data_IF_061145529155
#
_entry.id   IF_061145529155
#
_cell.length_a   1.000
_cell.length_b   1.000
_cell.length_c   1.000
_cell.angle_alpha   90.00
_cell.angle_beta   90.00
_cell.angle_gamma   90.00
#
_symmetry.space_group_name_H-M   'P 1'
#
loop_
_entity.id
_entity.type
_entity.pdbx_description
1 polymer ?
#
# COMPACT_ATOMS: atom_id res chain seq x y z
N UNK A 1 18.94 -38.90 10.95
CA UNK A 1 18.30 -37.90 9.84
C UNK A 1 18.40 -36.45 9.94
N UNK A 2 19.63 -35.74 9.79
CA UNK A 2 19.43 -34.05 9.82
C UNK A 2 18.38 -33.81 8.90
N UNK A 3 17.47 -32.98 9.72
CA UNK A 3 16.21 -32.14 9.02
C UNK A 3 17.47 -30.91 8.13
N UNK A 4 17.76 -31.00 7.15
CA UNK A 4 18.47 -30.06 6.64
C UNK A 4 17.23 -28.15 6.31
N UNK A 5 17.75 -27.58 6.89
CA UNK A 5 17.10 -26.47 7.25
C UNK A 5 16.89 -25.86 5.71
N UNK A 6 16.89 -26.62 4.27
CA UNK A 6 16.88 -26.35 3.19
C UNK A 6 15.52 -26.79 2.86
N UNK A 7 14.74 -27.09 3.68
CA UNK A 7 13.25 -27.72 3.23
C UNK A 7 12.29 -26.54 4.25
N UNK A 8 12.72 -25.45 4.53
CA UNK A 8 11.56 -24.07 4.86
C UNK A 8 11.97 -23.26 3.40
N UNK A 9 10.54 -23.52 2.99
CA UNK A 9 10.28 -22.92 1.40
C UNK A 9 10.83 -21.52 2.36
N UNK A 10 12.13 -20.73 1.03
CA UNK A 10 12.61 -19.54 2.01
C UNK A 10 11.19 -18.50 1.43
N UNK A 11 10.24 -18.87 1.99
CA UNK A 11 8.92 -17.47 1.76
C UNK A 11 9.50 -16.37 1.76
N UNK A 12 9.37 -15.34 0.13
CA UNK A 12 9.74 -14.38 0.53
C UNK A 12 9.27 -13.41 1.28
N UNK A 13 10.49 -12.57 1.97
CA UNK A 13 9.57 -11.53 3.03
C UNK A 13 8.49 -10.88 2.85
N UNK A 14 8.59 -10.26 1.31
CA UNK A 14 7.44 -9.32 0.96
C UNK A 14 5.56 -10.17 1.42
N UNK A 15 5.78 -11.61 1.31
CA UNK A 15 4.15 -11.86 1.60
C UNK A 15 4.22 -12.06 3.13
N UNK A 16 5.47 -11.99 4.39
CA UNK A 16 5.26 -12.02 5.74
C UNK A 16 5.09 -10.02 5.67
N UNK A 17 5.44 -9.27 5.22
CA UNK A 17 5.39 -7.80 5.36
C UNK A 17 3.65 -7.69 4.92
N UNK A 18 3.38 -8.01 3.69
CA UNK A 18 1.77 -8.13 3.22
C UNK A 18 0.74 -8.72 4.00
N UNK A 19 1.12 -9.82 4.57
CA UNK A 19 0.40 -10.76 5.55
C UNK A 19 -0.06 -10.21 6.77
N UNK A 20 1.07 -9.39 7.85
CA UNK A 20 1.52 -8.60 8.84
C UNK A 20 0.83 -7.24 8.08
N UNK A 21 0.72 -6.98 7.56
CA UNK A 21 0.32 -5.44 7.01
C UNK A 21 -1.53 -5.37 6.95
N UNK A 22 -1.80 -7.11 6.01
CA UNK A 22 -3.54 -7.26 6.21
C UNK A 22 -4.01 -7.70 7.45
N UNK A 23 -2.84 -8.19 8.34
CA UNK A 23 -3.72 -8.60 9.64
C UNK A 23 -3.53 -7.17 10.69
N UNK A 24 -3.04 -6.43 10.40
CA UNK A 24 -2.63 -4.79 10.99
C UNK A 24 -3.93 -4.14 10.57
N UNK A 25 -4.32 -4.39 9.80
CA UNK A 25 -5.37 -3.49 8.88
C UNK A 25 -6.75 -4.07 9.50
N UNK A 26 -6.99 -5.54 9.38
CA UNK A 26 -7.95 -6.39 9.46
C UNK A 26 -8.61 -5.92 10.86
N UNK A 27 -7.16 -6.16 12.44
CA UNK A 27 -7.41 -5.61 13.40
C UNK A 27 -7.86 -4.20 13.76
N UNK A 28 -7.05 -3.60 13.07
CA UNK A 28 -7.68 -2.22 13.05
C UNK A 28 -9.04 -1.22 12.75
N UNK A 29 -9.37 -1.79 11.20
CA UNK A 29 -10.78 -1.97 11.20
C UNK A 29 -11.84 -2.61 11.60
N UNK A 30 -11.67 -3.67 12.22
CA UNK A 30 -12.53 -4.66 13.20
C UNK A 30 -12.82 -3.75 14.83
N UNK A 31 -11.67 -2.33 15.20
CA UNK A 31 -11.94 -1.85 16.66
C UNK A 31 -13.13 -0.40 16.26
N UNK A 32 -12.09 -0.08 14.54
CA UNK A 32 -12.37 1.46 14.53
C UNK A 32 -13.09 1.60 13.29
N UNK A 33 -13.64 0.78 13.03
CA UNK A 33 -14.23 0.25 11.54
C UNK A 33 -12.84 1.03 10.21
N UNK A 34 -14.05 0.95 9.30
CA UNK A 34 -13.25 0.29 7.74
C UNK A 34 -12.93 2.01 6.90
N UNK A 35 -12.54 3.25 7.93
CA UNK A 35 -12.51 4.18 7.36
C UNK A 35 -11.21 4.55 7.58
N UNK A 36 -10.34 4.03 8.10
CA UNK A 36 -8.65 3.81 8.02
C UNK A 36 -8.53 3.51 6.64
N UNK A 37 -8.56 2.10 6.41
CA UNK A 37 -8.18 1.38 5.86
C UNK A 37 -9.20 1.82 3.82
N UNK A 38 -10.23 2.37 4.44
CA UNK A 38 -10.53 3.11 2.67
C UNK A 38 -9.64 4.43 2.32
N UNK A 39 -9.07 5.70 3.75
CA UNK A 39 -8.35 6.32 3.53
C UNK A 39 -6.45 5.90 2.83
N UNK A 40 -6.43 5.01 3.95
CA UNK A 40 -4.98 4.59 3.27
C UNK A 40 -5.22 3.88 2.00
N UNK A 41 -6.21 3.42 1.65
CA UNK A 41 -6.53 2.98 -0.10
C UNK A 41 -6.55 3.89 -1.40
N UNK A 42 -7.06 4.91 -0.79
CA UNK A 42 -7.35 6.10 -1.75
C UNK A 42 -5.62 6.54 -1.70
N UNK A 43 -5.18 6.95 -0.33
CA UNK A 43 -3.96 8.31 -0.03
C UNK A 43 -2.89 7.02 -0.96
N UNK A 44 -2.51 6.33 -0.83
CA UNK A 44 -1.33 5.36 -1.42
C UNK A 44 -1.15 5.34 -2.52
N UNK A 45 -2.13 5.25 -3.64
CA UNK A 45 -2.05 5.35 -4.68
C UNK A 45 -1.75 6.77 -5.51
N UNK A 46 -2.45 7.95 -4.54
CA UNK A 46 -2.55 8.92 -4.66
C UNK A 46 -1.04 9.73 -5.17
N UNK A 47 -0.08 9.03 -3.85
CA UNK A 47 0.89 9.83 -3.19
C UNK A 47 1.95 9.01 -4.50
N UNK A 48 2.13 7.92 -4.75
CA UNK A 48 2.35 6.88 -5.79
C UNK A 48 2.48 7.80 -7.31
N UNK A 49 1.47 8.69 -7.77
CA UNK A 49 1.32 9.73 -8.97
C UNK A 49 2.04 10.86 -8.64
N UNK A 50 1.39 11.39 -7.36
CA UNK A 50 2.24 12.47 -7.09
C UNK A 50 4.12 12.41 -6.87
N UNK A 51 4.44 11.55 -6.45
CA UNK A 51 5.85 11.24 -6.16
C UNK A 51 6.37 10.91 -7.85
N UNK A 52 5.87 9.90 -8.55
CA UNK A 52 6.13 9.91 -10.00
C UNK A 52 6.31 11.42 -10.67
N UNK A 53 5.64 12.07 -10.30
CA UNK A 53 5.39 13.23 -11.08
C UNK A 53 6.38 14.80 -10.43
N UNK A 54 7.17 14.55 -9.58
CA UNK A 54 7.52 15.39 -8.56
C UNK A 54 8.66 16.03 -9.65
N UNK A 55 9.39 15.12 -10.15
CA UNK A 55 10.70 15.01 -11.22
C UNK A 55 10.15 16.05 -12.25
N UNK A 56 8.72 16.60 -12.62
CA UNK A 56 8.33 17.41 -13.56
C UNK A 56 7.93 18.70 -13.05
N UNK A 57 8.08 18.76 -11.90
CA UNK A 57 7.64 20.36 -10.97
C UNK A 57 8.82 20.89 -11.06
N UNK A 58 8.89 22.19 -11.75
CA UNK A 58 9.75 22.91 -12.06
C UNK A 58 10.60 23.58 -10.75
N UNK A 59 10.02 23.53 -9.50
CA UNK A 59 10.65 24.18 -7.97
C UNK A 59 11.07 22.92 -7.49
N UNK A 60 10.89 21.98 -7.32
CA UNK A 60 10.94 20.78 -6.57
C UNK A 60 12.29 19.25 -7.13
N UNK A 61 11.75 19.31 -8.27
CA UNK A 61 12.38 18.41 -9.41
C UNK A 61 14.00 18.53 -9.35
N UNK A 62 14.76 19.91 -9.25
CA UNK A 62 16.26 20.30 -9.15
C UNK A 62 16.80 19.82 -7.35
N UNK A 63 15.90 20.03 -6.61
CA UNK A 63 16.44 19.26 -5.48
C UNK A 63 16.22 18.02 -5.58
N UNK A 64 15.52 16.71 -6.24
CA UNK A 64 15.16 15.88 -5.61
C UNK A 64 16.11 15.23 -6.72
N UNK A 65 16.74 15.79 -7.68
CA UNK A 65 17.81 15.39 -8.04
C UNK A 65 19.69 15.10 -7.68
N UNK A 66 20.10 16.04 -6.21
CA UNK A 66 20.48 15.65 -5.51
C UNK A 66 20.51 14.72 -4.36
N UNK A 67 19.44 14.18 -3.83
CA UNK A 67 19.30 13.03 -3.32
C UNK A 67 19.18 11.88 -3.83
N UNK A 68 21.18 11.54 -3.87
CA UNK A 68 21.60 9.97 -3.98
C UNK A 68 20.85 9.08 -3.06
N UNK A 69 20.56 9.55 -1.72
CA UNK A 69 20.06 7.89 -1.51
C UNK A 69 18.43 7.52 -1.07
N UNK A 70 18.58 6.41 -1.45
CA UNK A 70 17.42 5.86 -1.75
C UNK A 70 16.02 5.92 -0.46
N UNK A 71 17.00 6.01 0.49
CA UNK A 71 16.26 6.34 1.93
C UNK A 71 15.59 7.16 2.08
N UNK A 72 15.93 8.57 1.67
CA UNK A 72 15.75 9.69 1.81
C UNK A 72 14.38 10.05 0.60
N UNK A 73 14.61 9.39 -0.58
CA UNK A 73 13.65 9.09 -1.65
C UNK A 73 12.27 8.63 -0.99
N UNK A 74 12.60 7.81 -0.19
CA UNK A 74 11.32 6.76 0.40
C UNK A 74 10.47 7.92 1.55
N UNK A 75 11.58 8.48 2.27
CA UNK A 75 11.04 9.04 3.32
C UNK A 75 10.64 10.35 2.83
N UNK A 76 10.69 10.68 1.18
CA UNK A 76 9.86 11.75 0.86
C UNK A 76 8.42 11.27 0.28
N UNK A 77 8.30 10.04 -0.50
CA UNK A 77 7.31 9.79 -0.35
C UNK A 77 6.12 9.15 0.54
N UNK A 78 7.04 8.59 1.92
CA UNK A 78 6.23 8.67 3.28
C UNK A 78 5.75 9.80 4.11
N UNK A 79 6.43 10.80 3.84
CA UNK A 79 5.99 12.40 3.86
C UNK A 79 4.60 12.51 2.80
N UNK A 80 4.45 12.63 1.73
CA UNK A 80 3.67 12.82 0.69
C UNK A 80 2.48 12.06 1.23
N UNK A 81 2.90 10.86 1.35
CA UNK A 81 2.02 9.75 1.29
C UNK A 81 0.79 10.10 2.97
N UNK A 82 2.03 10.78 4.00
CA UNK A 82 1.06 11.36 5.64
C UNK A 82 0.68 12.01 4.96
N UNK A 83 0.54 13.00 4.40
CA UNK A 83 0.33 14.50 3.61
C UNK A 83 -0.69 14.47 3.17
N UNK A 84 -1.70 13.34 2.60
CA UNK A 84 -2.49 13.02 1.51
C UNK A 84 -3.22 12.46 2.41
N UNK A 85 -2.85 11.93 3.07
CA UNK A 85 -3.54 10.51 3.85
C UNK A 85 -4.43 11.15 5.42
N UNK A 86 -3.71 12.24 6.13
CA UNK A 86 -4.38 13.18 6.57
C UNK A 86 -5.62 14.28 5.99
N UNK A 87 -5.34 14.46 4.68
CA UNK A 87 -6.31 15.16 3.69
C UNK A 87 -7.87 14.57 3.55
N UNK A 88 -7.17 13.55 3.11
CA UNK A 88 -8.11 12.79 2.51
C UNK A 88 -9.13 11.97 3.69
N UNK A 89 -7.74 11.70 5.12
CA UNK A 89 -9.13 11.24 5.91
C UNK A 89 -10.09 12.82 6.53
N UNK A 90 -9.65 13.42 6.26
CA UNK A 90 -10.74 14.91 6.92
C UNK A 90 -11.82 14.87 5.26
N UNK A 91 -12.09 14.46 4.63
CA UNK A 91 -12.90 14.36 3.25
C UNK A 91 -13.75 13.03 3.49
N UNK A 92 -13.35 12.38 3.92
CA UNK A 92 -14.04 10.86 3.97
C UNK A 92 -14.79 10.92 5.04
N UNK A 93 -16.06 10.36 4.88
CA UNK A 93 -16.93 11.00 6.14
C UNK A 93 -16.79 10.01 7.69
N UNK A 94 -17.02 10.66 9.01
CA UNK A 94 -16.47 9.93 9.51
C UNK A 94 -17.76 8.46 9.75
N UNK A 95 -18.99 8.11 9.41
CA UNK A 95 -19.94 7.38 9.42
C UNK A 95 -19.06 6.65 8.31
N UNK A 96 -18.02 6.29 7.60
CA UNK A 96 -17.77 5.14 6.47
C UNK A 96 -17.31 4.08 7.50
N UNK A 97 -18.13 2.79 6.90
CA UNK A 97 -17.83 1.75 7.99
C UNK A 97 -17.75 1.65 9.54
N UNK A 98 -18.81 2.52 9.93
CA UNK A 98 -19.20 2.37 11.26
C UNK A 98 -20.25 1.54 11.80
N UNK A 99 -19.15 -0.02 12.70
CA UNK A 99 -19.73 -0.90 13.22
C UNK A 99 -19.64 -1.69 11.81
N UNK A 100 -18.18 -1.83 11.72
CA UNK A 100 -17.58 -3.41 10.48
C UNK A 100 -17.89 -4.35 11.20
N UNK A 101 -18.54 -5.49 10.43
CA UNK A 101 -18.64 -6.86 11.01
C UNK A 101 -17.47 -7.34 10.16
N UNK A 102 -16.71 -7.94 10.79
CA UNK A 102 -16.25 -9.39 10.72
C UNK A 102 -15.44 -9.27 9.31
N UNK A 103 -16.26 -9.61 7.93
CA UNK A 103 -16.39 -9.60 6.62
C UNK A 103 -16.02 -8.20 6.07
N UNK A 104 -16.41 -7.36 6.61
CA UNK A 104 -16.01 -5.72 6.13
C UNK A 104 -14.56 -5.37 5.96
N UNK A 105 -14.43 -5.54 7.57
CA UNK A 105 -12.90 -5.35 7.84
C UNK A 105 -11.92 -6.87 7.47
N UNK A 106 -12.26 -7.93 6.80
CA UNK A 106 -11.00 -8.54 6.03
C UNK A 106 -11.15 -7.77 4.41
N UNK A 107 -12.54 -7.28 3.81
CA UNK A 107 -12.36 -6.96 2.46
C UNK A 107 -11.59 -5.52 2.58
N UNK A 108 -11.92 -4.71 3.41
CA UNK A 108 -11.34 -3.56 3.91
C UNK A 108 -9.20 -3.81 3.36
N UNK A 109 -8.79 -5.13 4.46
CA UNK A 109 -7.46 -5.29 4.81
C UNK A 109 -7.48 -5.47 3.32
N UNK A 110 -7.85 -6.71 3.08
CA UNK A 110 -7.35 -6.96 1.59
C UNK A 110 -7.21 -6.43 0.35
N UNK A 111 -8.21 -5.10 0.22
CA UNK A 111 -8.32 -3.93 -0.46
C UNK A 111 -6.87 -3.17 -0.47
N UNK A 112 -6.78 -2.73 0.86
CA UNK A 112 -5.39 -1.67 1.60
C UNK A 112 -4.09 -3.12 1.32
N UNK A 113 -4.34 -3.85 1.30
CA UNK A 113 -2.67 -4.78 1.18
C UNK A 113 -2.98 -5.23 -0.85
N UNK A 114 -3.58 -5.18 -0.94
CA UNK A 114 -3.70 -5.42 -2.94
C UNK A 114 -3.11 -4.24 -3.40
N UNK A 115 -3.54 -2.85 -2.83
CA UNK A 115 -3.29 -1.37 -3.27
C UNK A 115 -1.38 -1.15 -2.86
N UNK A 116 -1.20 -1.52 -1.14
CA UNK A 116 0.11 -1.29 -1.34
C UNK A 116 0.82 -2.07 -2.08
N UNK A 117 0.58 -3.09 -2.35
CA UNK A 117 1.22 -4.65 -3.06
C UNK A 117 2.01 -4.09 -4.61
N UNK A 118 0.38 -3.16 -5.17
CA UNK A 118 0.93 -2.65 -6.13
C UNK A 118 1.77 -1.32 -6.20
N UNK A 119 1.13 -0.26 -5.15
CA UNK A 119 2.13 1.10 -4.89
C UNK A 119 3.72 0.37 -4.88
N UNK A 120 3.71 -0.65 -3.53
CA UNK A 120 5.42 -0.56 -3.79
C UNK A 120 6.10 -0.98 -5.02
N UNK A 121 5.65 -1.78 -5.83
CA UNK A 121 6.17 -1.96 -7.13
C UNK A 121 6.47 -0.23 -8.18
N UNK A 122 5.45 0.07 -8.13
CA UNK A 122 5.55 1.57 -8.81
C UNK A 122 6.28 2.45 -8.28
N UNK A 123 6.79 2.18 -7.39
CA UNK A 123 7.51 3.39 -6.81
C UNK A 123 9.09 2.89 -6.66
N UNK A 124 9.71 3.81 -7.64
CA UNK A 124 11.32 3.05 -7.59
C UNK A 124 11.89 3.24 -6.38
N UNK A 125 11.75 4.03 -5.67
CA UNK A 125 12.50 4.33 -4.22
C UNK A 125 12.13 3.35 -3.13
N UNK A 126 10.93 2.47 -3.44
CA UNK A 126 10.35 1.72 -2.30
C UNK A 126 11.48 0.15 -2.99
N UNK A 127 11.22 -0.05 -4.18
CA UNK A 127 11.79 -1.15 -5.12
C UNK A 127 13.30 -0.88 -4.48
N UNK A 128 13.80 0.14 -4.76
CA UNK A 128 15.38 -0.14 -4.30
C UNK A 128 15.82 -0.12 -3.03
N UNK A 129 14.90 0.46 -1.92
CA UNK A 129 15.07 -0.68 -0.59
C UNK A 129 15.24 -1.79 -0.38
N UNK A 130 14.12 -2.13 -0.96
CA UNK A 130 13.37 -3.58 -0.70
C UNK A 130 12.94 -4.48 -2.19
N UNK A 131 13.78 -5.01 -2.68
CA UNK A 131 13.27 -5.44 -4.31
C UNK A 131 11.88 -6.39 -3.76
N UNK A 132 10.91 -6.22 -4.70
CA UNK A 132 9.72 -7.26 -4.27
C UNK A 132 10.16 -8.67 -5.21
N UNK A 133 9.96 -9.62 -4.41
CA UNK A 133 10.46 -11.26 -5.20
C UNK A 133 9.58 -11.43 -6.70
N UNK A 134 9.85 -12.30 -7.42
CA UNK A 134 9.52 -12.21 -8.99
C UNK A 134 7.94 -12.81 -8.41
N UNK A 135 7.47 -13.46 -8.00
CA UNK A 135 5.95 -13.76 -7.15
C UNK A 135 4.92 -12.87 -7.42
N UNK A 136 5.37 -11.66 -6.42
CA UNK A 136 4.52 -10.36 -6.40
C UNK A 136 4.46 -9.20 -7.69
N UNK A 137 5.91 -10.01 -7.96
CA UNK A 137 6.08 -8.58 -9.06
C UNK A 137 4.76 -9.42 -10.64
N UNK A 138 5.01 -10.55 -10.68
CA UNK A 138 4.04 -11.43 -12.02
C UNK A 138 2.61 -11.28 -11.23
N UNK A 139 2.35 -11.39 -9.95
CA UNK A 139 0.80 -10.75 -9.74
C UNK A 139 0.40 -9.72 -9.69
N UNK A 140 1.05 -8.71 -9.24
CA UNK A 140 0.40 -7.63 -9.05
C UNK A 140 1.09 -6.30 -9.73
N UNK A 141 2.20 -6.57 -10.69
CA UNK A 141 3.03 -5.93 -11.75
C UNK A 141 1.96 -5.30 -13.01
N UNK A 142 2.73 -4.52 -13.70
CA UNK A 142 2.30 -3.33 -14.78
C UNK A 142 1.24 -3.95 -15.23
N UNK A 143 1.03 -5.20 -16.38
CA UNK A 143 0.00 -5.93 -16.96
C UNK A 143 -1.40 -5.73 -16.11
N UNK A 144 -1.29 -6.04 -14.84
CA UNK A 144 -2.17 -6.65 -13.95
C UNK A 144 -2.51 -5.61 -12.61
N UNK A 145 -1.88 -4.58 -12.63
CA UNK A 145 -1.90 -3.43 -11.69
C UNK A 145 -3.27 -2.92 -11.86
N UNK A 146 -3.91 -2.38 -12.99
CA UNK A 146 -4.88 -1.61 -13.33
C UNK A 146 -5.84 -2.75 -12.36
N UNK A 147 -6.26 -4.12 -13.27
CA UNK A 147 -7.34 -4.88 -12.53
C UNK A 147 -7.73 -5.18 -11.18
N UNK A 148 -6.26 -5.26 -10.48
CA UNK A 148 -5.98 -4.95 -8.81
C UNK A 148 -6.68 -4.02 -8.32
N UNK A 149 -6.64 -2.81 -8.76
CA UNK A 149 -6.44 -1.23 -8.09
C UNK A 149 -8.34 -1.32 -8.26
N UNK A 150 -9.10 -1.84 -9.72
CA UNK A 150 -10.30 -1.59 -9.58
C UNK A 150 -10.83 -2.47 -8.47
N UNK A 151 -10.71 -3.83 -8.66
CA UNK A 151 -11.25 -5.31 -7.99
C UNK A 151 -10.51 -4.62 -6.06
N UNK A 152 -9.53 -4.19 -6.20
CA UNK A 152 -10.23 -3.42 -4.90
C UNK A 152 -10.69 -2.35 -4.13
N UNK A 153 -10.62 -1.48 -5.52
CA UNK A 153 -12.11 -0.52 -5.14
C UNK A 153 -13.26 -0.95 -5.24
N UNK A 154 -13.89 -1.76 -5.80
CA UNK A 154 -15.24 -2.40 -5.67
C UNK A 154 -15.42 -3.26 -4.22
N UNK A 155 -14.21 -3.84 -3.69
CA UNK A 155 -13.87 -4.74 -2.22
C UNK A 155 -14.29 -3.32 -1.24
N UNK A 156 -13.39 -2.25 -1.30
CA UNK A 156 -14.12 -1.41 -0.37
C UNK A 156 -15.50 -0.60 -0.60
N UNK A 157 -16.02 -0.47 -1.88
CA UNK A 157 -17.48 0.08 -2.16
C UNK A 157 -18.12 -1.32 -1.00
N UNK A 158 -17.93 -2.32 -0.87
CA UNK A 158 -18.45 -3.52 0.46
C UNK A 158 -18.29 -3.20 1.03
N UNK A 159 -17.19 -2.82 1.53
CA UNK A 159 -16.82 -2.65 2.90
C UNK A 159 -17.59 -1.73 3.58
N UNK A 160 -17.33 -0.81 2.95
CA UNK A 160 -18.14 0.52 3.32
C UNK A 160 -19.85 0.45 3.96
N UNK A 161 -20.68 -0.79 3.31
CA UNK A 161 -21.79 -0.70 3.98
C UNK A 161 -21.81 -1.71 5.21
#
# INVERSE_FOLDING_TARGET
MTIDASILPHWPLDWLVLGLFAATVAIDAMRGGTRRAATLSLAAPLAAMLYLNLANTAWIGTSLTSLQFPGAKAALFAAIFVLLFILIYRIVPSAFGSGSFPLQAILAALSATIILAVVWQEVPALVALYPVSPWVHTLFGAPHSLYWLVGSYLALAFARR
#
